data_IF_733363973605
#
_entry.id   IF_733363973605
#
_cell.length_a   1.000
_cell.length_b   1.000
_cell.length_c   1.000
_cell.angle_alpha   90.00
_cell.angle_beta   90.00
_cell.angle_gamma   90.00
#
_symmetry.space_group_name_H-M   'P 1'
#
loop_
_entity.id
_entity.type
_entity.pdbx_description
1 polymer ?
#
# COMPACT_ATOMS: atom_id res chain seq x y z
N UNK A 1 25.88 18.79 -1.15
CA UNK A 1 25.01 17.06 -1.32
C UNK A 1 24.12 17.15 -2.83
N UNK A 2 23.98 16.12 -3.82
CA UNK A 2 23.35 16.44 -4.90
C UNK A 2 22.32 15.88 -4.46
N UNK A 3 20.69 16.71 -3.97
CA UNK A 3 20.02 16.36 -3.95
C UNK A 3 18.87 15.49 -5.43
N UNK A 4 18.49 14.56 -5.55
CA UNK A 4 17.85 13.72 -6.55
C UNK A 4 16.63 14.66 -7.26
N UNK A 5 16.73 15.01 -8.68
CA UNK A 5 16.05 15.51 -9.27
C UNK A 5 14.66 14.80 -9.38
N UNK A 6 13.25 15.35 -9.05
CA UNK A 6 12.18 15.46 -8.87
C UNK A 6 11.53 15.09 -10.45
N UNK A 7 11.14 14.14 -10.82
CA UNK A 7 10.16 14.18 -12.14
C UNK A 7 9.24 13.57 -12.23
N UNK A 8 8.42 13.43 -11.23
CA UNK A 8 7.13 12.92 -10.52
C UNK A 8 6.60 12.05 -10.58
N UNK A 9 7.70 10.80 -10.11
CA UNK A 9 7.71 9.14 -10.26
C UNK A 9 7.08 9.20 -8.81
N UNK A 10 5.61 8.28 -8.46
CA UNK A 10 5.25 8.48 -7.12
C UNK A 10 5.89 7.48 -6.46
N UNK A 11 6.46 6.49 -6.84
CA UNK A 11 7.48 5.50 -6.23
C UNK A 11 8.62 6.31 -5.99
N UNK A 12 9.20 6.93 -6.39
CA UNK A 12 10.58 7.55 -5.64
C UNK A 12 10.43 8.72 -5.13
N UNK A 13 9.22 9.28 -5.23
CA UNK A 13 8.40 10.41 -4.53
C UNK A 13 8.85 10.03 -2.52
N UNK A 14 8.75 8.94 -2.31
CA UNK A 14 8.99 8.77 -0.51
C UNK A 14 10.63 9.46 -0.13
N UNK A 15 11.47 8.31 -1.06
CA UNK A 15 12.91 8.96 -0.88
C UNK A 15 13.43 10.06 -1.48
N UNK A 16 12.65 10.47 -2.17
CA UNK A 16 12.69 12.16 -2.58
C UNK A 16 12.73 13.19 -1.29
N UNK A 17 11.33 12.94 -0.98
CA UNK A 17 11.36 13.50 0.31
C UNK A 17 11.84 13.22 1.72
N UNK A 18 12.55 12.39 1.74
CA UNK A 18 13.26 12.25 3.09
C UNK A 18 14.45 12.60 2.62
N UNK A 19 15.14 12.32 1.46
CA UNK A 19 16.31 13.29 1.13
C UNK A 19 16.60 14.83 1.68
N UNK A 20 15.38 15.40 0.98
CA UNK A 20 14.73 16.80 0.87
C UNK A 20 15.00 17.30 2.31
N UNK A 21 14.36 16.18 3.38
CA UNK A 21 13.89 16.83 4.48
C UNK A 21 15.46 16.77 5.25
N UNK A 22 15.73 15.77 4.94
CA UNK A 22 17.14 15.25 6.05
C UNK A 22 18.15 16.79 5.28
N UNK A 23 18.32 16.78 4.26
CA UNK A 23 19.15 18.28 3.65
C UNK A 23 18.72 19.38 3.63
N UNK A 24 17.52 19.82 3.68
CA UNK A 24 17.05 21.07 3.51
C UNK A 24 16.06 21.51 4.37
N UNK A 25 15.37 20.29 4.53
CA UNK A 25 13.84 21.09 5.95
C UNK A 25 14.51 20.84 7.23
N UNK A 26 15.30 20.03 7.45
CA UNK A 26 15.97 20.38 9.05
C UNK A 26 17.15 21.34 9.01
N UNK A 27 17.48 22.10 7.93
CA UNK A 27 18.68 22.73 8.33
C UNK A 27 18.31 23.88 8.70
N UNK A 28 18.59 24.62 9.85
CA UNK A 28 18.11 25.67 10.43
C UNK A 28 19.05 27.01 9.58
N UNK A 29 20.19 27.07 8.93
CA UNK A 29 20.76 28.14 8.33
C UNK A 29 19.98 28.94 7.10
N UNK A 30 19.01 28.13 6.98
CA UNK A 30 17.62 28.11 5.65
C UNK A 30 16.27 28.79 6.52
N UNK A 31 16.12 29.77 5.30
CA UNK A 31 14.99 30.40 6.26
C UNK A 31 13.96 29.38 4.96
N UNK A 32 12.57 29.45 5.85
CA UNK A 32 11.51 29.00 4.81
C UNK A 32 11.55 29.37 3.17
N UNK A 33 11.35 30.27 2.95
CA UNK A 33 11.87 30.94 1.47
C UNK A 33 12.99 30.50 0.79
N UNK A 34 13.76 30.02 1.39
CA UNK A 34 15.07 29.88 0.57
C UNK A 34 14.45 28.29 0.83
N UNK A 35 14.40 27.46 1.47
CA UNK A 35 13.89 26.38 1.18
C UNK A 35 12.77 26.10 0.27
N UNK A 36 12.03 26.83 -0.02
CA UNK A 36 10.93 27.04 -0.76
C UNK A 36 11.33 26.75 -2.45
N UNK A 37 12.53 27.79 -2.38
CA UNK A 37 13.01 28.45 -3.86
C UNK A 37 14.14 26.88 -3.81
N UNK A 38 14.64 26.57 -2.77
CA UNK A 38 15.10 24.84 -3.50
C UNK A 38 14.29 23.92 -4.12
N UNK A 39 13.94 24.13 -3.37
CA UNK A 39 12.74 22.80 -3.93
C UNK A 39 12.06 23.03 -4.97
N UNK A 40 11.63 24.11 -5.54
CA UNK A 40 11.57 24.18 -7.04
C UNK A 40 12.18 24.15 -7.80
N UNK A 41 13.92 24.24 -7.47
CA UNK A 41 14.47 23.75 -8.05
C UNK A 41 14.80 22.48 -8.52
N UNK A 42 14.67 21.83 -7.32
CA UNK A 42 14.51 20.06 -7.16
C UNK A 42 13.36 19.33 -8.21
N UNK A 43 12.30 19.97 -8.57
CA UNK A 43 10.90 19.47 -9.15
C UNK A 43 11.41 20.08 -10.53
N UNK A 44 11.10 19.19 -11.62
CA UNK A 44 11.26 19.27 -12.86
C UNK A 44 9.41 20.17 -13.45
N UNK A 45 10.00 21.20 -14.61
CA UNK A 45 8.81 22.24 -14.80
C UNK A 45 7.17 21.26 -14.80
N UNK A 46 7.44 19.49 -15.15
CA UNK A 46 5.96 18.91 -15.40
C UNK A 46 5.45 18.65 -14.13
N UNK A 47 5.97 18.05 -13.24
CA UNK A 47 5.66 18.11 -11.82
C UNK A 47 5.81 19.00 -10.89
N UNK A 48 5.99 20.48 -11.00
CA UNK A 48 5.16 21.32 -10.13
C UNK A 48 3.73 21.48 -10.18
N UNK A 49 3.29 21.05 -11.09
CA UNK A 49 1.67 21.31 -10.83
C UNK A 49 1.40 20.16 -9.57
N UNK A 50 1.54 19.15 -9.59
CA UNK A 50 2.00 18.48 -8.42
C UNK A 50 2.89 18.88 -7.25
N UNK A 51 3.25 19.78 -7.18
CA UNK A 51 4.30 20.62 -5.84
C UNK A 51 3.94 21.38 -5.51
N UNK A 52 2.88 22.44 -6.17
CA UNK A 52 2.51 23.38 -5.47
C UNK A 52 1.24 22.97 -4.32
N UNK A 53 0.55 22.09 -4.39
CA UNK A 53 -0.07 21.02 -3.44
C UNK A 53 0.65 20.91 -2.36
N UNK A 54 1.96 20.71 -2.12
CA UNK A 54 3.24 19.47 -1.17
C UNK A 54 3.44 20.48 0.19
N UNK A 55 3.31 21.93 0.38
CA UNK A 55 3.74 22.53 1.23
C UNK A 55 3.60 22.55 2.37
N UNK A 56 2.31 21.94 2.88
CA UNK A 56 2.13 21.76 4.55
C UNK A 56 0.55 21.34 4.67
N UNK A 57 -0.21 21.69 3.46
CA UNK A 57 -1.76 21.17 3.82
C UNK A 57 -2.29 19.79 3.42
N UNK A 58 -1.35 19.12 2.69
CA UNK A 58 -1.24 17.91 2.10
C UNK A 58 -0.67 16.78 2.18
N UNK A 59 0.22 17.04 3.75
CA UNK A 59 0.70 15.19 3.86
C UNK A 59 -0.33 14.36 4.87
N UNK A 60 -1.52 14.82 5.03
CA UNK A 60 -2.93 14.43 5.74
C UNK A 60 -3.37 13.66 4.66
N UNK A 61 -4.17 14.75 3.62
CA UNK A 61 -4.62 14.48 2.53
C UNK A 61 -4.43 14.05 1.56
N UNK A 62 -2.88 13.38 1.33
CA UNK A 62 -2.33 12.38 0.57
C UNK A 62 -2.29 11.24 1.67
N UNK A 63 -2.20 11.24 2.84
CA UNK A 63 -1.96 10.00 3.75
C UNK A 63 -3.50 9.05 3.20
N UNK A 64 -4.44 10.07 3.42
CA UNK A 64 -6.10 9.48 2.86
C UNK A 64 -6.06 9.06 1.66
N UNK A 65 -5.00 9.76 0.71
CA UNK A 65 -5.31 9.17 -0.67
C UNK A 65 -4.44 7.87 -0.80
N UNK A 66 -3.30 8.11 -0.56
CA UNK A 66 -2.55 6.92 -0.87
C UNK A 66 -2.91 5.68 -0.34
N UNK A 67 -3.99 5.55 1.24
CA UNK A 67 -4.66 4.27 1.93
C UNK A 67 -5.87 4.17 0.60
N UNK A 68 -6.63 5.29 0.48
CA UNK A 68 -7.54 5.32 -0.75
C UNK A 68 -6.97 4.19 -1.91
N UNK A 69 -6.00 4.73 -2.31
CA UNK A 69 -5.30 4.16 -3.35
C UNK A 69 -5.42 2.32 -3.23
N UNK A 70 -4.65 2.33 -1.97
CA UNK A 70 -4.55 0.72 -1.54
C UNK A 70 -5.88 0.04 -1.01
N UNK A 71 -6.94 0.60 -0.57
CA UNK A 71 -7.92 0.33 -0.41
C UNK A 71 -8.95 -0.10 -1.81
N UNK A 72 -8.64 0.66 -2.73
CA UNK A 72 -9.36 0.89 -4.22
C UNK A 72 -9.06 -0.45 -4.83
N UNK A 73 -7.49 -0.93 -4.68
CA UNK A 73 -6.88 -2.23 -4.95
C UNK A 73 -7.15 -3.27 -4.53
N UNK A 74 -7.30 -3.12 -3.08
CA UNK A 74 -7.74 -4.59 -2.39
C UNK A 74 -9.19 -4.47 -2.66
N UNK A 75 -10.37 -4.12 -2.78
CA UNK A 75 -11.41 -4.21 -3.76
C UNK A 75 -11.77 -4.40 -4.78
N UNK A 76 -10.38 -4.27 -6.02
CA UNK A 76 -10.76 -4.24 -7.47
C UNK A 76 -10.21 -5.89 -7.93
N UNK A 77 -9.57 -6.45 -6.67
CA UNK A 77 -8.50 -7.54 -7.28
C UNK A 77 -9.30 -8.72 -7.43
N UNK A 78 -8.99 -9.13 -8.39
CA UNK A 78 -9.75 -9.75 -9.57
C UNK A 78 -9.63 -11.75 -8.45
N UNK A 79 -11.23 -11.66 -8.95
CA UNK A 79 -11.61 -13.28 -8.55
C UNK A 79 -10.81 -14.44 -9.11
N UNK A 80 -10.03 -15.43 -8.10
CA UNK A 80 -9.88 -16.61 -8.68
C UNK A 80 -10.48 -17.46 -8.70
N UNK A 81 -11.24 -17.83 -9.96
CA UNK A 81 -12.44 -18.79 -10.17
C UNK A 81 -12.37 -20.01 -10.24
N UNK A 82 -10.78 -20.83 -10.16
CA UNK A 82 -10.64 -22.21 -10.32
C UNK A 82 -9.73 -22.37 -8.90
N UNK A 83 -9.79 -23.10 -8.07
CA UNK A 83 -8.62 -23.94 -7.52
C UNK A 83 -7.39 -24.39 -8.09
N UNK A 84 -7.64 -25.05 -8.99
CA UNK A 84 -6.46 -25.63 -9.16
C UNK A 84 -5.44 -24.81 -9.99
N UNK A 85 -5.91 -23.42 -10.03
CA UNK A 85 -5.06 -22.22 -10.56
C UNK A 85 -4.01 -21.70 -9.41
N UNK A 86 -3.38 -22.60 -9.09
CA UNK A 86 -2.32 -21.80 -7.93
C UNK A 86 -1.26 -21.00 -7.99
N UNK A 87 -0.97 -20.29 -9.21
CA UNK A 87 -0.03 -19.14 -9.71
C UNK A 87 -1.06 -18.06 -9.85
N UNK A 88 -2.80 -18.34 -9.66
CA UNK A 88 -3.20 -16.79 -9.31
C UNK A 88 -3.23 -16.92 -8.03
N UNK A 89 -4.06 -18.09 -7.15
CA UNK A 89 -4.22 -17.98 -5.70
C UNK A 89 -3.00 -17.52 -5.21
N UNK A 90 -1.53 -17.86 -5.52
CA UNK A 90 -0.19 -16.99 -4.66
C UNK A 90 -0.71 -15.84 -4.87
N UNK A 91 -0.54 -15.34 -6.57
CA UNK A 91 -0.30 -13.90 -6.85
C UNK A 91 -1.25 -12.66 -6.15
N UNK A 92 -3.01 -13.74 -5.94
CA UNK A 92 -3.84 -13.00 -4.60
C UNK A 92 -2.96 -12.83 -3.61
N UNK A 93 -2.43 -13.83 -3.12
CA UNK A 93 -2.16 -13.71 -1.73
C UNK A 93 -1.01 -12.74 -1.37
N UNK A 94 0.30 -12.90 -2.51
CA UNK A 94 0.99 -11.91 -2.01
C UNK A 94 0.59 -10.27 -2.78
N UNK A 95 -0.16 -10.01 -3.46
CA UNK A 95 -0.84 -8.87 -3.71
C UNK A 95 -1.51 -7.82 -2.59
N UNK A 96 -2.77 -9.20 -1.59
CA UNK A 96 -3.15 -8.95 -0.57
C UNK A 96 -2.28 -8.49 0.44
N UNK A 97 -1.13 -8.73 0.69
CA UNK A 97 0.03 -8.99 1.79
C UNK A 97 1.16 -7.79 1.60
N UNK A 98 1.21 -7.46 0.08
CA UNK A 98 1.92 -6.06 -0.08
C UNK A 98 0.89 -5.03 0.28
N UNK A 99 -0.39 -4.82 -0.48
CA UNK A 99 -1.39 -4.10 -0.02
C UNK A 99 -1.13 -3.44 1.47
N UNK A 100 -1.76 -4.92 2.73
CA UNK A 100 -1.62 -4.27 3.95
C UNK A 100 -0.51 -4.10 4.79
N UNK A 101 0.73 -4.49 4.46
CA UNK A 101 2.09 -4.08 4.88
C UNK A 101 2.48 -2.38 4.81
N UNK A 102 1.52 -2.15 3.21
CA UNK A 102 1.67 -0.69 2.90
C UNK A 102 1.04 0.14 3.92
N UNK A 103 -0.48 -0.25 4.21
CA UNK A 103 -1.23 0.42 5.03
C UNK A 103 -0.96 0.31 6.52
N UNK A 104 -0.01 -0.80 7.09
CA UNK A 104 0.26 -0.71 8.37
C UNK A 104 1.84 0.41 8.78
N UNK A 105 2.78 0.52 7.20
CA UNK A 105 3.64 1.40 6.93
C UNK A 105 3.35 2.66 7.02
N UNK A 106 1.97 3.14 6.86
CA UNK A 106 1.03 4.21 6.48
C UNK A 106 0.79 4.65 8.06
N UNK A 107 0.38 4.08 8.87
CA UNK A 107 0.03 3.81 10.48
C UNK A 107 -1.72 3.59 10.60
N UNK A 108 -2.09 2.75 9.57
CA UNK A 108 -3.96 2.76 9.19
C UNK A 108 -3.55 1.32 10.63
N UNK A 109 -4.83 1.62 11.67
CA UNK A 109 -4.98 0.44 12.62
C UNK A 109 -5.34 -0.93 11.77
N UNK A 110 -4.73 -1.76 12.74
CA UNK A 110 -4.88 -2.79 11.78
C UNK A 110 -6.28 -3.74 11.75
N UNK A 111 -6.95 -3.55 12.92
CA UNK A 111 -8.51 -3.32 13.44
C UNK A 111 -9.63 -2.32 12.06
N UNK A 112 -8.96 -1.18 10.89
CA UNK A 112 -9.95 -1.09 10.02
C UNK A 112 -9.92 -1.76 8.76
N UNK A 113 -8.91 -2.97 8.80
CA UNK A 113 -8.66 -3.66 7.38
C UNK A 113 -8.93 -4.96 7.79
N UNK A 114 -8.07 -5.25 8.86
CA UNK A 114 -8.95 -6.95 9.82
C UNK A 114 -9.76 -7.31 9.63
N UNK A 115 -11.21 -6.44 9.68
CA UNK A 115 -12.81 -6.69 9.79
C UNK A 115 -13.40 -7.25 8.84
N UNK A 116 -12.36 -6.53 7.61
CA UNK A 116 -13.06 -6.64 6.31
C UNK A 116 -12.19 -7.27 5.49
N UNK A 117 -11.16 -7.71 5.78
CA UNK A 117 -10.21 -8.72 5.34
C UNK A 117 -10.98 -10.05 4.74
N UNK A 118 -11.32 -10.46 5.80
CA UNK A 118 -12.05 -11.79 5.44
C UNK A 118 -12.78 -12.14 4.00
N UNK A 119 -14.45 -10.91 4.58
CA UNK A 119 -15.10 -11.00 3.60
C UNK A 119 -14.99 -10.61 2.26
N UNK A 120 -13.88 -10.10 1.75
CA UNK A 120 -12.65 -9.27 0.93
C UNK A 120 -12.44 -10.78 0.05
N UNK A 121 -11.58 -11.22 0.59
CA UNK A 121 -10.68 -12.40 -0.03
C UNK A 121 -12.19 -13.61 -0.12
N UNK A 122 -12.81 -13.94 0.82
CA UNK A 122 -13.83 -15.06 0.40
C UNK A 122 -14.64 -14.40 -0.91
N UNK A 123 -14.92 -14.19 -1.15
CA UNK A 123 -15.01 -13.01 -2.39
C UNK A 123 -14.51 -13.34 -3.65
N UNK A 124 -13.43 -13.33 -3.42
CA UNK A 124 -12.23 -13.46 -4.56
C UNK A 124 -11.66 -14.91 -4.65
N UNK A 125 -11.82 -15.87 -3.93
CA UNK A 125 -11.37 -16.82 -3.83
C UNK A 125 -12.59 -18.24 -4.45
N UNK A 126 -12.04 -19.32 -4.95
CA UNK A 126 -13.05 -20.54 -5.49
C UNK A 126 -13.79 -20.48 -4.50
N UNK A 127 -15.03 -21.55 -4.75
CA UNK A 127 -16.13 -21.81 -3.67
C UNK A 127 -15.87 -22.74 -2.63
N UNK A 128 -15.02 -23.95 -3.68
CA UNK A 128 -14.27 -24.87 -3.04
C UNK A 128 -13.24 -24.85 -1.77
N UNK A 129 -12.82 -23.59 -1.68
CA UNK A 129 -11.66 -23.24 -1.17
C UNK A 129 -12.56 -22.69 0.43
N UNK A 130 -13.33 -21.60 -0.07
CA UNK A 130 -14.48 -21.21 0.84
C UNK A 130 -15.03 -22.02 1.94
N UNK A 131 -15.71 -23.12 1.15
CA UNK A 131 -16.38 -24.37 1.63
C UNK A 131 -15.03 -25.09 2.67
N UNK A 132 -13.74 -25.27 2.24
CA UNK A 132 -12.61 -25.95 3.33
C UNK A 132 -12.14 -25.07 4.45
N UNK A 133 -12.16 -23.65 4.27
CA UNK A 133 -12.04 -22.81 5.16
C UNK A 133 -13.00 -22.70 6.13
N UNK A 134 -14.16 -22.78 5.85
CA UNK A 134 -15.46 -22.25 7.06
C UNK A 134 -15.78 -24.08 7.83
N UNK A 135 -14.99 -24.91 7.16
CA UNK A 135 -14.90 -26.13 8.12
C UNK A 135 -13.96 -26.34 8.71
N UNK A 136 -12.68 -25.75 8.47
CA UNK A 136 -11.43 -26.03 9.42
C UNK A 136 -11.62 -24.42 10.00
N UNK A 137 -12.06 -23.49 9.70
CA UNK A 137 -11.76 -22.11 10.89
C UNK A 137 -12.92 -21.39 11.03
N UNK A 138 -13.11 -20.99 12.28
CA UNK A 138 -14.11 -20.46 12.85
C UNK A 138 -14.04 -19.23 12.67
N UNK A 139 -14.96 -17.81 11.46
CA UNK A 139 -15.00 -17.36 10.94
C UNK A 139 -14.52 -15.83 11.63
N UNK A 140 -14.58 -15.87 12.50
CA UNK A 140 -14.39 -14.21 13.47
C UNK A 140 -12.60 -14.09 13.69
N UNK A 141 -11.61 -15.59 13.67
CA UNK A 141 -10.24 -15.66 14.16
C UNK A 141 -9.40 -15.93 13.25
N UNK A 142 -9.77 -15.79 11.85
CA UNK A 142 -8.22 -16.72 11.36
C UNK A 142 -7.50 -15.43 10.36
N UNK A 143 -6.46 -16.01 10.17
CA UNK A 143 -4.97 -15.08 9.25
C UNK A 143 -4.83 -15.27 8.45
N UNK A 144 -4.59 -14.13 7.67
CA UNK A 144 -3.72 -14.38 5.97
C UNK A 144 -3.10 -15.57 5.84
N UNK A 145 -1.76 -15.84 7.35
CA UNK A 145 -1.19 -16.80 7.21
C UNK A 145 -1.62 -18.18 7.35
N UNK A 146 -2.92 -18.34 7.95
CA UNK A 146 -3.60 -20.22 8.17
C UNK A 146 -4.19 -20.14 6.71
N UNK A 147 -4.92 -19.10 6.00
CA UNK A 147 -5.39 -18.87 4.80
C UNK A 147 -4.35 -20.21 3.85
N UNK A 148 -2.74 -19.37 3.67
CA UNK A 148 -1.50 -19.15 2.68
C UNK A 148 -1.47 -21.06 3.54
N UNK A 149 -1.77 -21.62 4.91
CA UNK A 149 -0.96 -23.14 5.04
C UNK A 149 -2.30 -24.06 5.05
N UNK A 150 -3.70 -23.79 4.88
CA UNK A 150 -4.65 -24.33 4.05
C UNK A 150 -4.79 -24.70 2.98
N UNK A 151 -3.98 -23.35 1.89
CA UNK A 151 -3.51 -23.67 0.59
C UNK A 151 -2.63 -24.23 0.14
N UNK A 152 -1.85 -24.69 1.37
CA UNK A 152 -0.61 -25.66 0.91
C UNK A 152 -1.40 -26.92 0.94
N UNK A 153 -2.07 -27.20 2.52
CA UNK A 153 -2.73 -28.49 2.58
C UNK A 153 -3.31 -29.18 1.95
N UNK A 154 -4.41 -28.21 0.96
CA UNK A 154 -5.61 -28.85 0.04
C UNK A 154 -4.77 -29.48 -1.51
N UNK A 155 -3.82 -28.97 -1.40
CA UNK A 155 -2.72 -29.33 -2.38
C UNK A 155 -1.66 -30.88 -2.56
N UNK A 156 -1.56 -30.98 -1.19
CA UNK A 156 -0.64 -31.91 -0.80
C UNK A 156 -1.41 -33.25 -0.23
N UNK A 157 -2.57 -33.18 -0.21
CA UNK A 157 -3.26 -34.17 0.25
C UNK A 157 -4.43 -34.79 -1.09
#
# INVERSE_FOLDING_TARGET
LSLPIFNGDVVRLACFLDSYEVAVHKNAALSKVEKFTYLQSLVLKGAKTHYIRIGSYCRKLWREHIISKHMEVLLSIESVTWQGNTHSLWALYDKVETHLRALKALGVPAEAYISLLPSLILKKLPQELCLAISRKLKYVDWKLDEMRELGEELYTA
#
